data_IF_868105132176
#
_entry.id   IF_868105132176
#
_cell.length_a   1.000
_cell.length_b   1.000
_cell.length_c   1.000
_cell.angle_alpha   90.00
_cell.angle_beta   90.00
_cell.angle_gamma   90.00
#
_symmetry.space_group_name_H-M   'P 1'
#
loop_
_entity.id
_entity.type
_entity.pdbx_description
1 polymer ?
#
# COMPACT_ATOMS: atom_id res chain seq x y z
N UNK A 1 -17.09 -51.39 48.95
CA UNK A 1 -18.46 -51.41 48.16
C UNK A 1 -18.78 -50.31 48.18
N UNK A 2 -18.31 -48.76 47.28
CA UNK A 2 -18.65 -48.78 45.92
C UNK A 2 -17.50 -47.56 45.51
N UNK A 3 -17.28 -47.75 44.72
CA UNK A 3 -16.33 -45.97 43.83
C UNK A 3 -17.48 -45.50 43.01
N UNK A 4 -16.98 -44.27 42.94
CA UNK A 4 -17.05 -43.49 42.05
C UNK A 4 -18.13 -43.32 41.06
N UNK A 5 -19.09 -42.21 41.39
CA UNK A 5 -19.68 -41.07 39.61
C UNK A 5 -18.91 -39.97 40.16
N UNK A 6 -17.86 -39.70 39.74
CA UNK A 6 -17.00 -38.52 38.55
C UNK A 6 -18.30 -38.44 37.80
N UNK A 7 -19.00 -37.53 37.58
CA UNK A 7 -19.52 -37.15 36.27
C UNK A 7 -18.96 -36.23 35.38
N UNK A 8 -18.43 -36.94 34.43
CA UNK A 8 -17.82 -36.03 33.36
C UNK A 8 -18.64 -35.14 32.66
N UNK A 9 -18.20 -33.90 32.38
CA UNK A 9 -19.18 -32.92 31.94
C UNK A 9 -17.96 -33.01 30.60
N UNK A 10 -18.82 -33.13 29.69
CA UNK A 10 -18.53 -33.39 28.54
C UNK A 10 -18.42 -31.74 27.49
N UNK A 11 -17.23 -31.73 27.38
CA UNK A 11 -16.79 -30.37 26.74
C UNK A 11 -17.14 -30.67 25.05
N UNK A 12 -18.23 -30.26 25.31
CA UNK A 12 -18.73 -29.25 23.71
C UNK A 12 -17.67 -28.48 22.99
N UNK A 13 -17.07 -29.43 22.11
CA UNK A 13 -15.93 -29.04 21.04
C UNK A 13 -16.51 -27.72 20.03
N UNK A 14 -16.56 -26.55 19.96
CA UNK A 14 -16.98 -25.31 19.08
C UNK A 14 -16.73 -25.82 17.63
N UNK A 15 -16.49 -27.01 16.88
CA UNK A 15 -16.36 -27.57 15.60
C UNK A 15 -17.14 -26.13 14.80
N UNK A 16 -16.54 -24.91 14.37
CA UNK A 16 -16.80 -24.35 13.53
C UNK A 16 -16.70 -24.75 11.72
N UNK A 17 -18.30 -25.05 11.17
CA UNK A 17 -18.48 -24.87 10.02
C UNK A 17 -17.69 -24.36 8.86
N UNK A 18 -16.99 -25.11 8.02
CA UNK A 18 -16.22 -24.56 6.76
C UNK A 18 -16.93 -22.96 6.29
N UNK A 19 -18.20 -23.28 5.92
CA UNK A 19 -18.91 -22.46 5.98
C UNK A 19 -18.82 -20.94 6.45
N UNK A 20 -19.09 -21.23 7.64
CA UNK A 20 -18.82 -20.16 9.03
C UNK A 20 -17.36 -19.43 8.80
N UNK A 21 -16.34 -20.08 8.87
CA UNK A 21 -15.05 -20.07 8.69
C UNK A 21 -14.56 -18.48 7.65
N UNK A 22 -15.11 -19.05 6.11
CA UNK A 22 -15.85 -18.36 4.80
C UNK A 22 -16.20 -17.39 4.92
N UNK A 23 -17.41 -17.19 5.77
CA UNK A 23 -17.89 -16.08 6.10
C UNK A 23 -17.17 -15.11 6.82
N UNK A 24 -16.52 -15.54 7.99
CA UNK A 24 -16.36 -14.28 9.12
C UNK A 24 -14.81 -13.95 8.39
N UNK A 25 -14.15 -14.98 7.66
CA UNK A 25 -12.69 -14.09 6.41
C UNK A 25 -13.28 -12.83 5.49
N UNK A 26 -14.12 -13.41 5.19
CA UNK A 26 -14.88 -12.07 4.12
C UNK A 26 -14.79 -11.01 4.78
N UNK A 27 -15.59 -11.18 6.02
CA UNK A 27 -16.36 -10.34 6.76
C UNK A 27 -15.10 -9.70 7.37
N UNK A 28 -13.47 -10.37 8.27
CA UNK A 28 -12.71 -9.17 8.07
C UNK A 28 -12.24 -9.10 7.33
N UNK A 29 -11.82 -9.43 5.49
CA UNK A 29 -11.48 -8.72 4.74
C UNK A 29 -12.04 -7.70 4.49
N UNK A 30 -13.46 -7.41 4.26
CA UNK A 30 -14.29 -6.07 4.37
C UNK A 30 -13.99 -4.95 5.28
N UNK A 31 -14.07 -5.90 6.63
CA UNK A 31 -13.78 -4.87 7.70
C UNK A 31 -12.03 -4.51 7.67
N UNK A 32 -10.72 -5.06 7.49
CA UNK A 32 -9.65 -4.75 7.35
C UNK A 32 -9.73 -3.27 5.85
N UNK A 33 -10.31 -3.68 4.47
CA UNK A 33 -10.42 -2.98 3.88
C UNK A 33 -11.12 -1.41 3.76
N UNK A 34 -12.31 -1.43 5.05
CA UNK A 34 -12.83 -0.19 5.36
C UNK A 34 -11.57 0.38 5.92
N UNK A 35 -11.46 -0.13 7.13
CA UNK A 35 -10.24 0.50 8.19
C UNK A 35 -9.05 0.92 7.41
N UNK A 36 -8.81 0.25 6.27
CA UNK A 36 -7.45 1.17 5.32
C UNK A 36 -7.93 2.08 4.59
N UNK A 37 -9.57 2.03 3.93
CA UNK A 37 -10.22 3.14 3.05
C UNK A 37 -10.26 4.49 3.81
N UNK A 38 -10.86 4.31 5.26
CA UNK A 38 -10.68 5.87 6.07
C UNK A 38 -9.72 6.15 6.91
N UNK A 39 -8.25 5.28 6.69
CA UNK A 39 -7.21 5.44 7.34
C UNK A 39 -6.10 6.16 6.73
N UNK A 40 -6.15 7.27 6.00
CA UNK A 40 -5.56 7.66 5.26
C UNK A 40 -4.53 8.74 6.13
N UNK A 41 -2.81 8.58 5.87
CA UNK A 41 -2.28 8.61 6.93
C UNK A 41 -2.00 10.09 6.61
N UNK A 42 -1.58 10.94 8.04
CA UNK A 42 -2.11 12.27 7.88
C UNK A 42 -0.81 13.11 7.53
N UNK A 43 -1.00 14.14 6.41
CA UNK A 43 0.29 14.71 6.04
C UNK A 43 0.17 16.10 5.21
N UNK A 44 0.97 16.82 4.85
CA UNK A 44 0.77 18.16 4.05
C UNK A 44 0.03 17.94 2.52
N UNK A 45 -0.81 19.08 2.93
CA UNK A 45 -0.93 19.08 1.00
C UNK A 45 -0.87 20.15 0.29
N UNK A 46 0.09 20.24 -0.70
CA UNK A 46 0.79 21.02 -1.45
C UNK A 46 0.17 21.05 -2.86
N UNK A 47 0.54 22.12 -3.62
CA UNK A 47 0.40 22.43 -5.11
C UNK A 47 0.99 22.46 -5.93
N UNK A 48 1.33 21.63 -7.00
CA UNK A 48 2.37 21.57 -8.20
C UNK A 48 1.58 21.90 -9.15
N UNK A 49 2.77 22.05 -10.30
CA UNK A 49 2.35 22.13 -11.61
C UNK A 49 0.92 21.83 -12.47
N UNK A 50 0.97 20.04 -11.84
CA UNK A 50 0.01 18.97 -12.40
C UNK A 50 -0.89 19.14 -11.50
N UNK A 51 -1.25 19.53 -10.48
CA UNK A 51 -1.70 19.68 -9.33
C UNK A 51 -1.59 19.64 -7.85
N UNK A 52 -2.91 19.36 -6.99
CA UNK A 52 -2.30 19.32 -5.61
C UNK A 52 -2.29 17.47 -5.06
N UNK A 53 -1.29 17.48 -4.51
CA UNK A 53 -0.53 16.43 -3.53
C UNK A 53 -0.52 16.00 -2.06
N UNK A 54 -0.35 15.49 -1.54
CA UNK A 54 -0.67 15.15 0.03
C UNK A 54 0.22 13.82 0.31
N UNK A 55 1.33 14.48 1.12
CA UNK A 55 2.17 13.80 1.69
C UNK A 55 2.48 12.90 2.56
N UNK A 56 3.10 12.27 3.66
CA UNK A 56 3.42 12.09 5.02
C UNK A 56 4.31 12.41 5.73
N UNK A 57 3.97 12.54 6.95
CA UNK A 57 5.15 12.77 7.80
C UNK A 57 6.21 11.30 8.11
N UNK A 58 7.68 11.06 8.22
CA UNK A 58 7.84 10.30 8.36
C UNK A 58 9.58 10.38 9.71
N UNK A 59 9.95 9.51 9.78
CA UNK A 59 11.12 9.64 11.03
C UNK A 59 12.64 9.02 10.23
N UNK A 60 13.34 9.98 10.40
CA UNK A 60 14.59 9.30 9.93
C UNK A 60 15.46 8.19 11.26
N UNK A 61 16.66 7.43 10.68
CA UNK A 61 16.92 6.66 11.50
C UNK A 61 17.28 7.37 12.88
N UNK A 62 17.63 8.84 12.99
CA UNK A 62 18.09 9.19 14.27
C UNK A 62 16.66 10.06 15.28
N UNK A 63 15.73 9.94 13.99
CA UNK A 63 14.34 10.51 14.89
C UNK A 63 14.07 11.51 14.78
N UNK A 64 14.84 12.67 13.95
CA UNK A 64 14.14 13.24 12.96
C UNK A 64 12.95 13.20 12.57
N UNK A 65 11.77 14.29 12.61
CA UNK A 65 10.88 14.21 11.71
C UNK A 65 10.70 14.92 10.27
N UNK A 66 10.53 14.02 8.87
CA UNK A 66 10.21 14.68 7.92
C UNK A 66 9.19 15.10 7.11
N UNK A 67 9.02 15.70 6.00
CA UNK A 67 7.72 15.21 5.35
C UNK A 67 8.17 14.88 4.14
N UNK A 68 7.25 14.00 3.63
CA UNK A 68 7.78 13.15 2.35
C UNK A 68 6.90 12.70 1.06
N UNK A 69 7.03 12.98 0.09
CA UNK A 69 5.83 13.41 -1.36
C UNK A 69 6.72 12.23 -2.14
N UNK A 70 6.07 10.78 -2.22
CA UNK A 70 6.20 9.75 -2.75
C UNK A 70 5.18 9.26 -4.07
N UNK A 71 6.42 9.06 -5.45
CA UNK A 71 5.61 8.53 -6.26
C UNK A 71 5.26 9.60 -7.21
N UNK A 72 5.38 10.72 -6.89
CA UNK A 72 4.94 11.89 -7.94
C UNK A 72 4.83 11.91 -9.36
N UNK A 73 4.28 11.29 -10.30
CA UNK A 73 4.47 11.45 -11.80
C UNK A 73 5.48 12.38 -12.30
N UNK A 74 6.39 12.74 -12.64
CA UNK A 74 7.14 13.77 -13.84
C UNK A 74 6.88 13.61 -15.18
N UNK A 75 6.81 12.28 -15.69
CA UNK A 75 6.21 12.68 -16.97
C UNK A 75 5.12 11.03 -17.34
N UNK A 76 4.79 10.86 -18.60
CA UNK A 76 3.55 10.03 -18.88
C UNK A 76 4.29 8.63 -19.09
N UNK A 77 3.57 7.65 -18.64
CA UNK A 77 3.67 6.27 -18.75
C UNK A 77 4.38 6.17 -20.58
N UNK A 78 6.28 5.55 -20.70
CA UNK A 78 6.64 5.30 -21.26
C UNK A 78 6.17 4.27 -22.20
N UNK A 79 4.55 3.81 -22.23
CA UNK A 79 4.13 2.50 -22.89
C UNK A 79 3.90 2.60 -23.54
N UNK A 80 3.76 1.57 -24.78
CA UNK A 80 3.19 1.42 -25.98
C UNK A 80 3.89 2.49 -27.03
N UNK A 81 3.02 2.98 -27.76
CA UNK A 81 3.80 4.39 -28.72
C UNK A 81 4.86 5.05 -28.00
N UNK A 82 4.71 5.48 -26.82
CA UNK A 82 5.61 5.91 -26.04
C UNK A 82 6.72 5.51 -25.93
N UNK A 83 7.08 3.91 -25.67
CA UNK A 83 8.16 3.69 -25.81
C UNK A 83 9.60 3.51 -26.71
N UNK A 84 10.87 3.87 -25.63
CA UNK A 84 11.87 4.11 -26.31
C UNK A 84 11.57 5.93 -27.31
N UNK A 85 10.64 6.72 -26.42
CA UNK A 85 10.67 7.88 -27.07
C UNK A 85 10.96 8.74 -26.14
N UNK A 86 11.13 10.00 -26.20
CA UNK A 86 11.46 11.05 -25.05
C UNK A 86 10.21 11.33 -24.18
N UNK A 87 10.68 11.27 -23.06
CA UNK A 87 9.51 11.42 -22.29
C UNK A 87 8.40 12.43 -22.33
N UNK A 88 7.26 12.29 -22.40
CA UNK A 88 6.09 13.71 -22.16
C UNK A 88 6.10 14.12 -21.20
N UNK A 89 5.33 15.61 -20.84
CA UNK A 89 5.31 16.08 -19.65
C UNK A 89 3.84 15.57 -18.98
N UNK A 90 4.04 14.67 -17.39
CA UNK A 90 2.35 14.29 -16.76
C UNK A 90 1.20 15.03 -17.28
N UNK A 91 0.48 14.13 -17.31
CA UNK A 91 -0.82 14.98 -17.07
C UNK A 91 -1.16 15.32 -16.20
N UNK A 92 -2.35 16.69 -16.16
CA UNK A 92 -2.78 17.13 -14.90
C UNK A 92 -3.58 16.27 -14.39
N UNK A 93 -3.94 16.07 -12.79
CA UNK A 93 -5.06 15.72 -12.43
C UNK A 93 -6.18 16.84 -11.64
N UNK A 94 -7.36 16.47 -11.37
CA UNK A 94 -8.45 17.59 -10.69
C UNK A 94 -8.30 16.65 -9.17
N UNK A 95 -8.48 17.21 -8.40
CA UNK A 95 -8.70 17.25 -6.51
C UNK A 95 -6.99 16.70 -5.97
N UNK A 96 -6.65 15.54 -5.25
CA UNK A 96 -6.05 15.74 -4.56
C UNK A 96 -5.33 14.19 -4.53
N UNK A 97 -3.96 14.10 -4.95
CA UNK A 97 -3.10 12.48 -5.19
C UNK A 97 -2.40 12.27 -4.11
N UNK A 98 -2.34 11.12 -3.90
CA UNK A 98 -2.13 10.56 -2.59
C UNK A 98 -0.38 10.25 -2.97
N UNK A 99 0.42 11.20 -2.11
CA UNK A 99 2.00 11.32 -2.70
C UNK A 99 2.56 10.43 -1.54
N UNK A 100 1.80 9.22 -0.68
CA UNK A 100 2.11 9.18 0.65
C UNK A 100 2.73 7.66 0.38
N UNK A 101 3.23 6.92 -0.90
CA UNK A 101 3.58 5.81 -1.31
C UNK A 101 4.39 5.65 -2.65
N UNK A 102 5.43 5.38 -2.66
CA UNK A 102 6.56 4.90 -3.52
C UNK A 102 5.69 4.40 -5.09
N UNK A 103 6.39 5.12 -6.55
CA UNK A 103 6.06 4.34 -7.80
C UNK A 103 6.61 3.50 -7.70
N UNK A 104 6.48 2.85 -9.22
CA UNK A 104 7.08 1.21 -8.80
C UNK A 104 8.49 2.06 -9.81
N UNK A 105 9.64 0.58 -9.14
CA UNK A 105 10.73 1.03 -10.03
C UNK A 105 10.80 0.76 -11.16
N UNK A 106 12.02 1.02 -12.28
CA UNK A 106 11.86 0.78 -13.86
C UNK A 106 12.36 -0.69 -13.88
N UNK A 107 12.17 -1.37 -15.02
CA UNK A 107 12.54 -2.46 -15.68
C UNK A 107 13.99 -2.48 -15.48
N UNK A 108 14.64 -3.35 -14.64
CA UNK A 108 15.54 -3.92 -14.25
C UNK A 108 15.82 -5.54 -13.97
N UNK A 109 17.25 -6.04 -14.13
CA UNK A 109 17.44 -7.03 -13.69
C UNK A 109 17.87 -7.05 -12.06
N UNK A 110 17.46 -7.64 -10.89
CA UNK A 110 17.99 -7.59 -9.78
C UNK A 110 19.41 -8.30 -9.46
N UNK A 111 20.58 -7.61 -8.79
CA UNK A 111 21.83 -8.42 -9.43
C UNK A 111 22.16 -9.44 -7.85
N UNK A 112 21.04 -9.32 -6.98
CA UNK A 112 21.23 -10.48 -6.26
C UNK A 112 20.53 -11.55 -6.18
N UNK A 113 19.03 -11.56 -6.88
CA UNK A 113 18.43 -12.43 -6.91
C UNK A 113 18.30 -13.13 -8.14
N UNK A 114 18.61 -12.51 -8.97
CA UNK A 114 19.08 -12.80 -10.63
C UNK A 114 17.39 -12.65 -11.59
N UNK A 115 16.38 -12.08 -10.88
CA UNK A 115 15.25 -12.17 -11.50
C UNK A 115 14.59 -10.50 -11.68
N UNK A 116 14.10 -10.30 -12.92
CA UNK A 116 13.61 -9.17 -13.77
C UNK A 116 12.68 -8.37 -12.45
N UNK A 117 12.28 -7.43 -12.19
CA UNK A 117 11.24 -6.66 -11.53
C UNK A 117 11.49 -5.27 -12.05
N UNK A 118 10.08 -4.52 -11.65
CA UNK A 118 9.64 -3.22 -11.62
C UNK A 118 8.89 -3.06 -12.98
N UNK A 119 8.40 -1.86 -13.25
CA UNK A 119 7.29 -1.87 -14.62
C UNK A 119 7.96 -0.83 -15.61
N UNK A 120 7.02 -0.30 -16.54
CA UNK A 120 7.89 0.31 -17.56
C UNK A 120 6.86 1.87 -17.37
N UNK A 121 5.54 1.50 -16.00
CA UNK A 121 5.53 3.23 -16.03
C UNK A 121 5.96 2.90 -14.38
N UNK A 122 7.07 4.07 -14.61
CA UNK A 122 8.03 3.86 -13.52
C UNK A 122 8.90 5.47 -13.27
N UNK A 123 8.22 5.85 -14.13
CA UNK A 123 8.73 7.94 -14.32
C UNK A 123 7.79 8.73 -13.19
N UNK A 124 8.31 8.43 -12.06
CA UNK A 124 8.37 8.71 -10.61
C UNK A 124 9.67 9.41 -9.94
N UNK A 125 9.09 10.12 -9.02
CA UNK A 125 10.51 11.18 -8.42
C UNK A 125 9.21 11.15 -7.09
N UNK A 126 10.44 11.28 -5.70
CA UNK A 126 10.16 11.51 -4.62
C UNK A 126 10.83 12.51 -3.73
N UNK A 127 10.49 13.33 -3.18
CA UNK A 127 10.86 14.73 -2.50
C UNK A 127 10.69 14.61 -1.08
N UNK A 128 11.84 14.72 -0.36
CA UNK A 128 12.24 14.71 0.82
C UNK A 128 12.41 16.15 1.93
N UNK A 129 11.64 16.56 2.80
CA UNK A 129 11.67 17.97 3.32
C UNK A 129 11.97 18.13 4.98
N UNK A 130 12.99 18.46 5.21
CA UNK A 130 13.49 18.52 6.96
C UNK A 130 12.33 19.29 7.23
#
# INVERSE_FOLDING_TARGET
MFNGLFTTQEKKGVGLKKREILTIGLALLVYYAYIRFIYKPEGPTINISTGNIRGSIAKSRTGLEYYEFLGIPYAKPPVGQLRFEPPQPAESWTGVRDASRYGAACLQLDIVTGYVYGREDCLFINVFVP
#
